data_IF_663726765063
#
_entry.id   IF_663726765063
#
_cell.length_a   1.000
_cell.length_b   1.000
_cell.length_c   1.000
_cell.angle_alpha   90.00
_cell.angle_beta   90.00
_cell.angle_gamma   90.00
#
_symmetry.space_group_name_H-M   'P 1'
#
loop_
_entity.id
_entity.type
_entity.pdbx_description
1 polymer ?
#
# COMPACT_ATOMS: atom_id res chain seq x y z
N UNK A 1 -4.16 7.08 47.25
CA UNK A 1 -3.28 8.29 46.79
C UNK A 1 -1.92 7.29 46.12
N UNK A 2 -1.77 6.54 46.76
CA UNK A 2 -0.17 5.58 46.52
C UNK A 2 -0.25 5.16 45.23
N UNK A 3 -1.99 4.30 44.66
CA UNK A 3 -2.34 4.26 43.77
C UNK A 3 -1.65 4.78 42.33
N UNK A 4 -2.45 6.16 42.55
CA UNK A 4 -2.44 7.19 41.22
C UNK A 4 -0.35 7.76 41.19
N UNK A 5 0.27 7.80 42.63
CA UNK A 5 1.92 7.75 42.20
C UNK A 5 2.23 6.71 41.62
N UNK A 6 2.13 5.54 41.59
CA UNK A 6 2.52 4.86 41.17
C UNK A 6 1.92 4.57 39.41
N UNK A 7 1.11 5.17 39.13
CA UNK A 7 0.57 5.07 37.52
C UNK A 7 1.51 6.41 37.51
N UNK A 8 1.67 7.10 37.97
CA UNK A 8 2.60 8.36 37.44
C UNK A 8 3.61 8.16 37.23
N UNK A 9 4.60 7.51 38.13
CA UNK A 9 5.66 6.96 37.90
C UNK A 9 6.27 6.25 37.25
N UNK A 10 4.93 4.96 36.58
CA UNK A 10 5.47 4.48 35.39
C UNK A 10 4.92 5.20 34.00
N UNK A 11 4.24 6.00 34.14
CA UNK A 11 4.10 6.41 32.54
C UNK A 11 5.07 7.46 32.53
N UNK A 12 5.95 8.07 33.41
CA UNK A 12 7.04 8.80 32.90
C UNK A 12 8.43 7.98 32.87
N UNK A 13 8.55 6.31 33.41
CA UNK A 13 9.49 5.59 33.19
C UNK A 13 9.56 4.86 31.92
N UNK A 14 8.17 4.68 31.52
CA UNK A 14 7.45 4.43 30.15
C UNK A 14 7.61 5.40 29.05
N UNK A 15 7.57 6.90 29.53
CA UNK A 15 7.53 7.84 28.48
C UNK A 15 8.54 7.23 26.95
N UNK A 16 8.27 7.01 26.37
CA UNK A 16 9.27 7.11 25.01
C UNK A 16 9.57 8.58 24.03
N UNK A 17 10.44 9.24 23.89
CA UNK A 17 10.37 10.53 22.95
C UNK A 17 9.44 10.14 21.80
N UNK A 18 8.84 11.31 21.46
CA UNK A 18 8.02 11.39 20.34
C UNK A 18 8.83 11.63 18.94
N UNK A 19 7.88 9.81 18.37
CA UNK A 19 8.78 10.07 17.12
C UNK A 19 8.41 11.04 16.04
N UNK A 20 9.52 11.40 14.90
CA UNK A 20 9.11 12.18 14.28
C UNK A 20 7.98 12.17 13.31
N UNK A 21 7.52 13.10 12.95
CA UNK A 21 6.64 12.68 11.81
C UNK A 21 6.77 12.18 10.30
N UNK A 22 8.03 12.09 10.32
CA UNK A 22 8.41 11.17 9.09
C UNK A 22 9.08 10.06 9.64
N UNK A 23 9.20 9.50 10.76
CA UNK A 23 9.63 8.74 11.19
C UNK A 23 8.29 7.99 11.28
N UNK A 24 7.08 8.47 12.05
CA UNK A 24 5.74 8.09 11.92
C UNK A 24 5.11 7.46 10.37
N UNK A 25 5.23 8.34 9.32
CA UNK A 25 4.96 8.46 7.90
C UNK A 25 5.68 6.61 7.25
N UNK A 26 6.77 6.67 7.47
CA UNK A 26 8.07 5.63 7.15
C UNK A 26 7.60 4.19 8.06
N UNK A 27 7.24 4.44 9.06
CA UNK A 27 6.87 3.28 9.83
C UNK A 27 5.64 2.62 9.23
N UNK A 28 4.68 3.79 8.85
CA UNK A 28 3.14 3.63 8.56
C UNK A 28 3.09 2.83 7.45
N UNK A 29 3.97 3.23 6.09
CA UNK A 29 4.33 2.61 5.13
C UNK A 29 5.23 1.27 5.19
N UNK A 30 5.74 1.17 5.48
CA UNK A 30 6.45 -0.41 6.16
C UNK A 30 5.59 -1.41 6.42
N UNK A 31 4.37 -0.62 7.36
CA UNK A 31 3.36 -2.09 7.96
C UNK A 31 2.61 -2.22 7.00
N UNK A 32 2.39 -1.03 6.21
CA UNK A 32 1.41 -1.05 5.00
C UNK A 32 2.17 -2.29 3.81
N UNK A 33 3.41 -2.44 3.81
CA UNK A 33 4.13 -3.32 2.91
C UNK A 33 4.00 -4.67 3.24
N UNK A 34 4.15 -4.51 4.65
CA UNK A 34 4.41 -5.68 5.49
C UNK A 34 2.92 -6.87 5.39
N UNK A 35 1.85 -5.90 5.51
CA UNK A 35 0.39 -6.73 5.47
C UNK A 35 -0.19 -6.40 4.40
N UNK A 36 0.31 -6.62 3.51
CA UNK A 36 0.09 -6.62 2.05
C UNK A 36 0.91 -7.28 1.41
N UNK A 37 1.91 -7.61 1.98
CA UNK A 37 2.91 -8.54 1.10
C UNK A 37 2.26 -10.51 1.08
N UNK A 38 2.61 -10.36 -0.01
CA UNK A 38 1.64 -11.41 -0.69
C UNK A 38 2.63 -12.94 -0.38
N UNK A 39 2.01 -14.33 0.09
CA UNK A 39 2.54 -15.80 -0.29
C UNK A 39 2.26 -16.34 -1.26
N UNK A 40 2.15 -17.28 -1.63
CA UNK A 40 2.63 -18.05 -2.67
C UNK A 40 0.98 -18.80 -3.25
N UNK A 41 0.37 -18.68 -2.12
CA UNK A 41 -1.25 -19.27 -2.43
C UNK A 41 -2.19 -18.04 -2.89
N UNK A 42 -1.86 -17.20 -2.45
CA UNK A 42 -2.72 -15.58 -2.91
C UNK A 42 -2.21 -14.93 -4.58
N UNK A 43 -1.96 -16.13 -5.20
CA UNK A 43 -1.90 -15.95 -6.76
C UNK A 43 -2.75 -16.33 -7.80
N UNK A 44 -3.35 -17.29 -6.59
CA UNK A 44 -4.62 -17.88 -7.09
C UNK A 44 -5.79 -16.70 -7.14
N UNK A 45 -5.86 -15.47 -6.07
CA UNK A 45 -7.11 -15.28 -6.41
C UNK A 45 -6.28 -13.38 -6.94
N UNK A 46 -6.77 -13.67 -8.28
CA UNK A 46 -6.24 -12.50 -8.99
C UNK A 46 -6.68 -11.00 -8.73
N UNK A 47 -7.57 -10.78 -7.93
CA UNK A 47 -8.14 -9.68 -7.51
C UNK A 47 -7.37 -9.13 -5.86
N UNK A 48 -7.21 -10.11 -5.51
CA UNK A 48 -6.64 -9.63 -4.02
C UNK A 48 -4.88 -9.73 -4.34
N UNK A 49 -4.57 -10.38 -4.91
CA UNK A 49 -3.11 -10.46 -5.65
C UNK A 49 -2.83 -9.02 -6.15
N UNK A 50 -3.62 -8.74 -6.86
CA UNK A 50 -3.79 -7.05 -7.67
C UNK A 50 -3.72 -6.41 -6.93
N UNK A 51 -5.06 -6.24 -6.28
CA UNK A 51 -5.33 -5.00 -4.97
C UNK A 51 -3.67 -4.57 -4.07
N UNK A 52 -3.45 -6.07 -3.24
CA UNK A 52 -2.46 -5.86 -2.64
C UNK A 52 -1.23 -5.37 -3.43
N UNK A 53 -0.71 -5.96 -4.47
CA UNK A 53 0.20 -5.51 -5.40
C UNK A 53 0.20 -3.97 -5.37
N UNK A 54 -0.85 -3.31 -5.75
CA UNK A 54 -1.20 -1.89 -5.95
C UNK A 54 -0.90 -1.04 -4.72
N UNK A 55 -1.27 -1.96 -3.44
CA UNK A 55 -0.95 -1.02 -2.14
C UNK A 55 0.57 -1.16 -1.92
N UNK A 56 1.42 -2.12 -2.06
CA UNK A 56 2.14 -1.98 -1.99
C UNK A 56 3.14 -1.23 -3.07
N UNK A 57 3.05 -1.08 -4.28
CA UNK A 57 3.32 -0.40 -5.01
C UNK A 57 2.98 1.22 -4.53
N UNK A 58 2.12 1.24 -4.00
CA UNK A 58 1.40 2.95 -3.84
C UNK A 58 2.25 3.56 -2.83
N UNK A 59 2.33 2.36 -1.47
CA UNK A 59 3.33 2.87 -0.47
C UNK A 59 4.90 3.08 -0.84
N UNK A 60 5.40 1.88 -2.04
CA UNK A 60 6.91 2.66 -2.15
C UNK A 60 7.25 3.71 -2.49
N UNK A 61 6.13 4.23 -3.62
CA UNK A 61 6.32 5.50 -4.38
C UNK A 61 6.10 6.44 -3.47
N UNK A 62 5.45 6.45 -1.90
CA UNK A 62 5.33 7.54 -1.30
C UNK A 62 6.32 7.51 -0.36
N UNK A 63 7.12 6.58 -0.17
CA UNK A 63 8.70 6.29 0.55
C UNK A 63 9.53 6.82 -0.10
N UNK A 64 9.59 6.92 -1.27
CA UNK A 64 10.17 7.14 -2.24
C UNK A 64 9.92 9.24 -2.54
N UNK A 65 9.31 9.50 -2.33
CA UNK A 65 8.43 11.10 -2.76
C UNK A 65 9.05 11.34 -1.03
N UNK A 66 8.98 11.09 -0.05
CA UNK A 66 8.98 11.30 1.63
C UNK A 66 11.02 11.17 1.55
N UNK A 67 11.62 10.47 0.71
CA UNK A 67 12.83 10.42 0.79
C UNK A 67 13.39 11.28 0.23
N UNK A 68 12.98 12.15 -1.35
CA UNK A 68 12.79 12.78 -2.15
C UNK A 68 12.69 14.28 -1.19
N UNK A 69 11.99 14.71 -0.31
CA UNK A 69 11.87 15.73 0.76
C UNK A 69 10.41 16.15 0.90
N UNK A 70 9.61 15.12 0.47
CA UNK A 70 7.66 15.69 -0.06
C UNK A 70 7.38 15.81 1.62
N UNK A 71 6.58 16.40 2.19
CA UNK A 71 5.89 16.98 3.63
C UNK A 71 5.19 15.48 4.08
N UNK A 72 6.20 15.13 5.24
CA UNK A 72 5.43 13.85 5.80
C UNK A 72 3.54 14.33 6.29
N UNK A 73 3.14 15.49 6.60
CA UNK A 73 2.24 15.98 7.04
C UNK A 73 1.21 15.50 5.91
N UNK A 74 1.55 16.18 4.46
CA UNK A 74 0.97 16.48 3.14
C UNK A 74 1.40 14.71 2.87
N UNK A 75 1.63 13.85 3.16
CA UNK A 75 1.84 12.15 2.71
C UNK A 75 0.09 11.53 3.79
N UNK A 76 0.51 11.80 5.17
CA UNK A 76 -0.41 11.24 5.78
C UNK A 76 -1.60 11.67 5.85
N UNK A 77 -2.27 12.68 5.56
CA UNK A 77 -3.15 13.50 5.90
C UNK A 77 -4.05 13.15 3.63
N UNK A 78 -3.15 12.89 2.71
CA UNK A 78 -3.72 12.87 1.61
C UNK A 78 -3.60 11.51 1.37
N UNK A 79 -2.58 10.84 1.61
CA UNK A 79 -2.51 9.40 1.04
C UNK A 79 -2.63 8.22 1.56
N UNK A 80 -3.38 8.30 3.08
CA UNK A 80 -3.52 7.35 4.42
C UNK A 80 -4.59 7.23 4.25
N UNK A 81 -5.61 7.81 4.08
CA UNK A 81 -7.19 7.15 3.49
C UNK A 81 -7.20 6.22 2.56
N UNK A 82 -6.45 6.38 0.97
CA UNK A 82 -6.71 5.61 0.55
C UNK A 82 -5.53 4.50 0.56
N UNK A 83 -4.49 4.25 1.05
CA UNK A 83 -4.10 2.92 1.32
C UNK A 83 -5.01 2.55 2.41
N UNK A 84 -5.92 2.80 3.18
CA UNK A 84 -6.77 2.37 4.31
C UNK A 84 -7.78 1.74 3.29
N UNK A 85 -8.23 2.25 2.47
CA UNK A 85 -9.41 2.05 1.31
C UNK A 85 -8.71 0.55 0.42
N UNK A 86 -7.74 1.02 0.09
CA UNK A 86 -6.78 -0.10 -0.53
C UNK A 86 -7.16 -1.49 0.42
N UNK A 87 -6.41 -1.14 1.53
CA UNK A 87 -6.87 -2.46 2.24
C UNK A 87 -7.70 -2.96 2.39
N UNK A 88 -8.93 -2.02 2.71
CA UNK A 88 -10.40 -2.55 2.79
C UNK A 88 -10.53 -3.06 1.88
N UNK A 89 -10.59 -2.82 0.81
CA UNK A 89 -10.72 -3.29 -0.58
C UNK A 89 -10.08 -4.91 -0.69
N UNK A 90 -9.15 -5.18 -0.24
CA UNK A 90 -8.25 -6.34 -0.40
C UNK A 90 -9.11 -7.82 0.53
N UNK A 91 -9.39 -6.99 1.85
CA UNK A 91 -10.59 -8.16 2.63
C UNK A 91 -12.09 -7.98 2.66
N UNK A 92 -12.51 -7.27 1.27
CA UNK A 92 -13.81 -7.35 1.04
C UNK A 92 -14.35 -8.38 0.27
N UNK A 93 -13.74 -9.29 -0.35
CA UNK A 93 -13.84 -10.25 -1.03
C UNK A 93 -14.84 -10.29 -2.32
N UNK A 94 -14.94 -9.26 -2.30
CA UNK A 94 -15.77 -9.30 -3.85
C UNK A 94 -15.42 -9.23 -5.07
N UNK A 95 -16.25 -9.49 -6.28
CA UNK A 95 -15.71 -9.73 -7.32
C UNK A 95 -15.15 -8.51 -7.48
N UNK A 96 -13.99 -9.10 -8.87
CA UNK A 96 -13.10 -8.17 -9.54
C UNK A 96 -13.50 -7.63 -10.75
N UNK A 97 -13.83 -5.90 -10.56
CA UNK A 97 -13.93 -5.55 -12.11
C UNK A 97 -12.34 -5.12 -12.81
N UNK A 98 -11.51 -5.71 -13.81
CA UNK A 98 -10.46 -5.37 -14.00
C UNK A 98 -10.76 -4.10 -14.99
N UNK A 99 -10.53 -2.79 -14.55
CA UNK A 99 -10.40 -1.61 -15.50
C UNK A 99 -9.62 -1.47 -16.54
N UNK A 100 -9.52 -2.66 -17.21
CA UNK A 100 -8.89 -2.51 -18.65
C UNK A 100 -9.83 -1.51 -19.61
N UNK A 101 -9.18 -0.53 -19.60
CA UNK A 101 -9.65 0.07 -20.77
C UNK A 101 -9.23 -1.03 -21.96
N UNK A 102 -10.22 -1.32 -22.70
CA UNK A 102 -10.21 -1.76 -24.20
C UNK A 102 -9.63 -0.82 -24.50
N UNK A 103 -8.59 -0.90 -25.16
CA UNK A 103 -7.44 -0.13 -26.38
C UNK A 103 -8.87 -0.91 -27.31
N UNK A 104 -9.32 -0.15 -28.57
CA UNK A 104 -10.34 -0.54 -29.51
C UNK A 104 -9.13 -1.63 -29.97
N UNK A 105 -10.30 -2.76 -30.49
CA UNK A 105 -9.85 -4.10 -31.19
C UNK A 105 -9.32 -3.76 -32.27
N UNK A 106 -7.86 -3.46 -32.71
CA UNK A 106 -7.89 -3.07 -33.86
C UNK A 106 -8.51 -4.21 -35.48
N UNK A 107 -9.07 -3.84 -36.23
CA UNK A 107 -9.96 -4.67 -36.48
C UNK A 107 -9.05 -4.84 -37.64
N UNK A 108 -7.78 -5.15 -37.42
CA UNK A 108 -6.44 -5.42 -38.98
C UNK A 108 -6.57 -7.48 -37.92
N UNK A 109 -6.87 -8.11 -39.56
CA UNK A 109 -6.35 -9.62 -39.11
C UNK A 109 -4.50 -9.92 -39.36
N UNK A 110 -4.38 -9.46 -37.86
CA UNK A 110 -2.81 -9.59 -37.66
C UNK A 110 -2.48 -11.13 -37.75
N UNK A 111 -1.85 -11.72 -38.94
CA UNK A 111 -1.43 -12.77 -39.04
C UNK A 111 0.07 -13.10 -38.46
N UNK A 112 -0.50 -13.82 -36.99
CA UNK A 112 1.24 -14.01 -36.81
C UNK A 112 2.26 -15.47 -37.08
N UNK A 113 1.48 -16.16 -38.52
CA UNK A 113 2.74 -16.55 -38.53
C UNK A 113 3.03 -16.77 -40.35
N UNK A 114 3.32 -15.46 -41.10
CA UNK A 114 3.36 -14.86 -41.87
C UNK A 114 5.13 -14.82 -42.00
N UNK A 115 5.75 -15.85 -42.20
CA UNK A 115 6.98 -15.47 -42.56
C UNK A 115 7.14 -14.64 -43.51
N UNK A 116 7.75 -13.95 -43.72
CA UNK A 116 8.13 -13.01 -44.78
C UNK A 116 9.39 -13.87 -45.26
N UNK A 117 9.13 -14.43 -46.31
CA UNK A 117 10.69 -15.14 -47.06
C UNK A 117 11.29 -13.84 -48.20
N UNK A 118 11.66 -13.16 -47.78
CA UNK A 118 13.66 -12.68 -48.76
C UNK A 118 14.35 -13.48 -48.51
#
# INVERSE_FOLDING_TARGET
MIKIGFILLFSILYSTEPKSLDEFVENHLLLTKSKMAVGPTLWMDIKEGYLRNKAIHYANVLMDSLDNGSSSLEIAKTHFPIIDELRRDVYEGKDFEYKIKKTSIPNSNINYFSSSKD
#
